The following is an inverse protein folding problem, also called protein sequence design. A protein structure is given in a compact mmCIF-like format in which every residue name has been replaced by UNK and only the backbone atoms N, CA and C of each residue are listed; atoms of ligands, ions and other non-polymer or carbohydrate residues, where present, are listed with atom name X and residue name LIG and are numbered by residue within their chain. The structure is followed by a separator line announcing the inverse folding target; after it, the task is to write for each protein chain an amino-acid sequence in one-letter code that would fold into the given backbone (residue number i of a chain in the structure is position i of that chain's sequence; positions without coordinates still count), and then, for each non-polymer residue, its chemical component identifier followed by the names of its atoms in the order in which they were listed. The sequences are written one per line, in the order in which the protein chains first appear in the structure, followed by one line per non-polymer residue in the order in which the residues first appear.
data_IF_719506093951
#
_entry.id   IF_719506093951
#
_cell.length_a   1.000
_cell.length_b   1.000
_cell.length_c   1.000
_cell.angle_alpha   90.00
_cell.angle_beta   90.00
_cell.angle_gamma   90.00
#
_symmetry.space_group_name_H-M   'P 1'
#
loop_
_entity.id
_entity.type
_entity.pdbx_description
1 polymer ?
#
# COMPACT_ATOMS: atom_id res chain seq x y z
N UNK A 1 3.13 18.23 20.80
CA UNK A 1 1.73 19.30 20.24
C UNK A 1 1.73 20.49 19.90
N UNK A 2 2.24 21.31 20.40
CA UNK A 2 2.89 22.73 19.90
C UNK A 2 3.43 22.75 17.90
N UNK A 3 4.31 22.12 18.18
CA UNK A 3 4.69 21.80 16.64
C UNK A 3 4.19 21.55 15.70
N UNK A 4 2.76 20.85 15.73
CA UNK A 4 1.87 20.40 14.99
C UNK A 4 0.73 21.22 14.77
N UNK A 5 0.05 22.01 15.86
CA UNK A 5 -0.77 23.10 15.50
C UNK A 5 -0.45 23.86 15.14
N UNK A 6 1.02 24.20 14.81
CA UNK A 6 1.41 25.38 13.96
C UNK A 6 1.25 24.94 12.16
N UNK A 7 1.34 23.75 11.86
CA UNK A 7 1.37 23.31 10.78
C UNK A 7 -0.18 22.88 10.33
N UNK A 8 -1.29 22.21 11.16
CA UNK A 8 -2.69 22.39 10.94
C UNK A 8 -3.35 23.27 11.44
N UNK A 9 -3.09 24.80 11.11
CA UNK A 9 -4.12 25.56 11.00
C UNK A 9 -5.50 25.76 11.44
N UNK A 10 -5.58 25.74 12.73
CA UNK A 10 -6.63 25.64 13.82
C UNK A 10 -7.36 24.90 14.47
N UNK A 11 -6.75 23.13 14.15
CA UNK A 11 -7.74 22.13 14.19
C UNK A 11 -8.14 21.96 15.89
N UNK A 12 -9.12 21.47 15.94
CA UNK A 12 -8.90 20.19 17.72
C UNK A 12 -8.40 19.42 18.42
N UNK A 13 -7.73 19.64 19.29
CA UNK A 13 -6.62 18.79 19.94
C UNK A 13 -7.14 17.57 20.41
N UNK A 14 -8.12 17.54 20.78
CA UNK A 14 -8.88 15.91 21.40
C UNK A 14 -8.71 14.95 20.35
N UNK A 15 -8.27 15.25 18.96
CA UNK A 15 -8.31 13.99 17.73
C UNK A 15 -6.64 13.56 17.78
N UNK A 16 -5.53 14.46 18.95
CA UNK A 16 -4.26 14.19 18.70
C UNK A 16 -3.77 13.13 20.18
N UNK A 17 -4.78 12.81 21.31
CA UNK A 17 -3.99 12.80 22.27
C UNK A 17 -3.70 11.26 22.02
N UNK A 18 -4.55 10.28 21.61
CA UNK A 18 -3.88 8.66 21.24
C UNK A 18 -2.59 8.62 20.50
N UNK A 19 -2.66 9.72 19.70
CA UNK A 19 -1.77 9.61 18.69
C UNK A 19 0.28 9.98 19.28
N UNK A 20 -0.33 10.98 20.14
CA UNK A 20 1.12 11.76 20.93
C UNK A 20 1.37 10.17 22.19
N UNK A 21 0.68 9.45 22.24
CA UNK A 21 1.04 8.84 23.06
C UNK A 21 1.25 7.59 22.61
N UNK A 22 1.33 7.10 21.44
CA UNK A 22 2.35 6.08 20.37
C UNK A 22 3.53 6.56 20.07
N UNK A 23 4.83 6.49 20.72
CA UNK A 23 5.93 7.64 20.46
C UNK A 23 6.38 6.68 18.72
N UNK A 24 5.83 5.59 18.51
CA UNK A 24 6.58 5.44 16.86
C UNK A 24 5.73 6.35 15.80
N UNK A 25 4.37 6.52 16.09
CA UNK A 25 3.88 7.04 15.45
C UNK A 25 3.97 8.57 15.04
N UNK A 26 4.20 8.93 16.41
CA UNK A 26 4.74 10.15 16.79
C UNK A 26 6.13 11.10 15.91
N UNK A 27 7.26 9.60 16.23
CA UNK A 27 8.16 10.22 15.36
C UNK A 27 8.11 9.91 13.73
N UNK A 28 6.79 8.86 13.07
CA UNK A 28 7.12 9.06 11.55
C UNK A 28 5.84 10.33 10.91
N UNK A 29 5.44 10.86 12.33
CA UNK A 29 4.11 12.65 11.93
C UNK A 29 5.48 13.34 11.77
N UNK A 30 6.33 13.26 12.86
CA UNK A 30 7.19 14.70 13.38
C UNK A 30 8.51 14.62 12.44
N UNK A 31 8.74 13.75 11.64
CA UNK A 31 9.82 13.23 10.54
C UNK A 31 9.54 13.77 9.39
N UNK A 32 7.93 14.47 8.78
CA UNK A 32 7.51 15.33 7.76
C UNK A 32 7.06 16.64 8.23
N UNK A 33 7.24 17.01 9.39
CA UNK A 33 7.14 18.79 10.03
C UNK A 33 8.08 19.89 9.42
N UNK A 34 9.18 19.59 8.39
CA UNK A 34 10.05 20.48 7.66
C UNK A 34 10.08 20.35 6.27
N UNK A 35 8.96 19.89 5.71
CA UNK A 35 7.78 19.79 4.52
C UNK A 35 6.63 20.38 4.88
N UNK A 36 6.38 21.92 4.86
CA UNK A 36 5.21 22.46 5.83
C UNK A 36 3.93 22.02 4.61
N UNK A 37 4.02 21.74 3.34
CA UNK A 37 3.13 22.01 2.12
C UNK A 37 2.71 20.15 2.65
N UNK A 38 2.97 19.43 2.73
CA UNK A 38 2.25 18.08 2.97
C UNK A 38 1.33 17.97 3.84
N UNK A 39 0.98 19.03 4.63
CA UNK A 39 0.48 18.65 6.16
C UNK A 39 -0.85 19.43 5.74
N UNK A 40 -0.92 20.25 4.68
CA UNK A 40 -2.62 20.25 3.95
C UNK A 40 -3.41 19.02 4.01
N UNK A 41 -2.55 17.64 3.81
CA UNK A 41 -3.69 16.74 3.77
C UNK A 41 -4.31 15.87 5.19
N UNK A 42 -3.06 16.37 5.74
CA UNK A 42 -3.56 16.10 7.51
C UNK A 42 -5.14 15.39 7.62
N UNK A 43 -5.74 14.37 7.64
CA UNK A 43 -6.77 13.68 8.44
C UNK A 43 -7.37 13.36 9.77
N UNK A 44 -7.50 14.19 10.52
CA UNK A 44 -7.64 14.22 12.24
C UNK A 44 -8.35 13.15 12.32
N UNK A 45 -9.56 12.95 11.54
CA UNK A 45 -10.67 12.01 11.63
C UNK A 45 -10.33 10.81 11.39
N UNK A 46 -9.59 10.19 10.60
CA UNK A 46 -8.90 9.05 10.11
C UNK A 46 -7.63 8.38 11.24
N UNK A 47 -7.38 9.43 12.13
CA UNK A 47 -6.12 9.01 12.96
C UNK A 47 -6.72 7.94 14.21
N UNK A 48 -7.66 8.19 14.58
CA UNK A 48 -7.73 6.74 15.82
C UNK A 48 -8.27 5.64 14.74
N UNK A 49 -9.26 5.79 13.35
CA UNK A 49 -9.24 4.85 12.89
C UNK A 49 -7.38 3.86 12.44
N UNK A 50 -6.85 4.66 11.58
CA UNK A 50 -5.64 4.11 11.64
C UNK A 50 -4.80 3.41 12.55
N UNK A 51 -4.58 4.14 14.04
CA UNK A 51 -4.12 3.41 14.97
C UNK A 51 -4.52 2.37 15.56
N UNK A 52 -5.88 2.16 15.28
CA UNK A 52 -6.70 0.81 15.70
C UNK A 52 -6.99 -0.69 14.29
N UNK A 53 -6.21 -0.24 13.41
CA UNK A 53 -6.17 -1.07 12.13
C UNK A 53 -5.45 -2.17 12.14
N UNK A 54 -3.99 -1.97 13.17
CA UNK A 54 -2.78 -3.28 13.24
C UNK A 54 -1.69 -3.25 11.87
N UNK A 55 -1.88 -2.40 11.31
CA UNK A 55 -0.57 -1.85 10.21
C UNK A 55 0.17 -0.75 9.99
N UNK A 56 0.67 -0.80 11.70
CA UNK A 56 1.50 0.55 12.45
C UNK A 56 2.76 0.70 10.93
N UNK A 57 3.43 -0.38 10.78
CA UNK A 57 4.75 -0.63 10.47
C UNK A 57 4.60 -0.32 8.55
N UNK A 58 3.67 -0.88 8.35
CA UNK A 58 3.29 -0.52 7.01
C UNK A 58 2.63 1.18 6.75
N UNK A 59 2.09 2.02 7.62
CA UNK A 59 2.09 3.12 7.68
C UNK A 59 3.19 4.11 7.91
N UNK A 60 4.05 3.60 8.67
CA UNK A 60 5.17 4.22 8.97
C UNK A 60 6.29 4.37 7.81
N UNK A 61 6.29 2.93 6.84
CA UNK A 61 6.77 2.97 5.69
C UNK A 61 6.03 4.34 4.90
N UNK A 62 5.15 4.27 4.65
CA UNK A 62 4.55 5.19 3.68
C UNK A 62 4.91 6.52 4.08
N UNK A 63 4.66 7.17 5.54
CA UNK A 63 4.81 8.40 5.95
C UNK A 63 7.04 8.15 5.47
N UNK A 64 7.81 7.65 5.53
CA UNK A 64 8.98 7.28 5.13
C UNK A 64 9.13 7.68 3.93
N UNK A 65 8.53 7.25 3.08
CA UNK A 65 8.36 7.17 1.83
C UNK A 65 7.97 8.66 1.15
N UNK A 66 6.91 9.52 2.16
CA UNK A 66 6.82 11.30 1.51
C UNK A 66 8.40 11.46 1.84
N UNK A 67 8.82 11.33 2.94
CA UNK A 67 9.92 12.08 3.23
C UNK A 67 10.39 11.94 2.14
N UNK A 68 11.06 10.79 1.67
CA UNK A 68 12.33 9.97 0.98
C UNK A 68 12.06 10.92 -0.12
N UNK A 69 10.86 10.83 -1.34
CA UNK A 69 10.70 11.61 -2.56
C UNK A 69 10.78 13.27 -2.20
N UNK A 70 10.22 13.45 -1.11
CA UNK A 70 10.40 15.12 -1.46
C UNK A 70 11.97 15.30 -1.12
N UNK A 71 13.03 14.32 -0.01
CA UNK A 71 14.09 14.46 -0.15
C UNK A 71 14.76 14.28 -1.33
N UNK A 72 14.52 13.26 -2.17
CA UNK A 72 15.06 13.15 -3.57
C UNK A 72 14.70 14.00 -4.03
N UNK A 73 14.15 14.82 -4.28
CA UNK A 73 13.45 16.47 -5.23
C UNK A 73 14.13 17.04 -4.88
N UNK A 74 14.58 17.49 -3.49
CA UNK A 74 14.84 18.95 -3.20
C UNK A 74 16.05 18.94 -2.41
N UNK A 75 16.57 18.14 -1.72
CA UNK A 75 17.30 18.06 -0.26
C UNK A 75 17.19 18.14 0.59
N UNK A 76 17.89 17.78 1.66
CA UNK A 76 17.11 18.02 3.17
C UNK A 76 16.72 19.70 3.71
N UNK A 77 17.83 20.24 3.30
CA UNK A 77 17.80 21.81 3.28
C UNK A 77 16.88 22.55 3.11
N UNK A 78 16.67 21.83 1.44
CA UNK A 78 15.29 22.61 1.35
C UNK A 78 13.79 22.19 1.57
N UNK A 79 13.70 21.16 2.30
CA UNK A 79 12.58 20.69 2.54
C UNK A 79 11.66 21.71 3.21
N UNK A 80 12.31 22.92 3.52
CA UNK A 80 11.03 24.32 4.52
C UNK A 80 10.46 24.73 3.12
N UNK A 81 10.77 24.81 2.08
CA UNK A 81 10.77 25.32 0.73
C UNK A 81 9.17 24.73 0.37
N UNK A 82 9.17 23.57 0.30
CA UNK A 82 7.69 23.14 -0.29
C UNK A 82 6.42 23.69 0.52
N UNK A 83 5.86 23.93 -0.89
CA UNK A 83 4.47 24.73 -0.12
C UNK A 83 3.40 24.00 -0.35
N UNK A 84 2.02 24.13 -0.07
CA UNK A 84 1.25 23.37 -0.45
C UNK A 84 0.64 23.44 -1.80
N UNK A 85 0.90 24.29 -2.32
CA UNK A 85 0.34 24.75 -3.76
C UNK A 85 0.85 23.56 -4.71
N UNK A 86 2.42 23.49 -4.70
CA UNK A 86 3.67 22.60 -4.93
C UNK A 86 3.06 21.05 -4.35
N UNK A 87 2.76 20.70 -3.62
CA UNK A 87 2.46 19.38 -3.00
C UNK A 87 0.95 19.32 -4.29
N UNK A 88 0.00 19.78 -3.81
CA UNK A 88 -1.44 19.70 -4.29
C UNK A 88 -0.68 19.53 -6.01
N UNK A 89 -0.06 20.05 -6.67
CA UNK A 89 -0.05 20.08 -8.06
C UNK A 89 0.51 18.30 -8.43
N UNK A 90 1.53 17.98 -6.89
CA UNK A 90 2.13 16.79 -7.32
C UNK A 90 1.72 15.73 -7.02
N UNK A 91 0.46 15.73 -5.67
CA UNK A 91 0.30 14.60 -5.05
C UNK A 91 -0.88 13.98 -5.92
N UNK A 92 -0.25 12.32 -6.13
CA UNK A 92 -0.70 11.20 -7.31
C UNK A 92 -0.32 11.40 -8.34
N UNK A 93 0.69 12.16 -8.82
CA UNK A 93 1.32 12.36 -10.03
C UNK A 93 2.20 11.02 -10.32
N UNK A 94 2.54 10.78 -11.75
CA UNK A 94 3.76 10.12 -11.82
C UNK A 94 4.53 10.22 -12.94
N UNK A 95 5.26 11.29 -12.57
CA UNK A 95 6.55 12.00 -13.77
C UNK A 95 7.39 11.32 -14.28
N UNK A 96 7.66 10.11 -13.73
CA UNK A 96 8.59 9.13 -14.28
C UNK A 96 7.77 8.24 -15.01
N UNK A 97 7.17 7.89 -15.26
CA UNK A 97 5.99 6.90 -16.61
C UNK A 97 5.04 7.81 -17.31
N UNK A 98 4.41 8.48 -16.76
CA UNK A 98 3.90 9.48 -17.40
C UNK A 98 3.50 11.16 -18.13
N UNK A 99 4.06 11.32 -19.28
CA UNK A 99 4.82 12.19 -19.95
C UNK A 99 3.63 13.19 -20.04
N UNK A 100 2.25 13.21 -19.94
CA UNK A 100 1.49 14.01 -20.01
C UNK A 100 1.64 14.52 -18.11
N UNK A 101 1.79 13.83 -16.99
CA UNK A 101 2.20 14.69 -15.77
C UNK A 101 3.27 15.34 -15.68
N UNK A 102 4.11 15.26 -16.10
CA UNK A 102 5.57 15.55 -16.29
C UNK A 102 5.03 17.08 -17.11
N UNK A 103 4.74 17.08 -18.19
CA UNK A 103 4.19 18.09 -19.07
C UNK A 103 3.24 19.40 -18.13
N UNK A 104 2.29 18.39 -17.91
CA UNK A 104 1.59 19.53 -16.54
C UNK A 104 2.00 20.51 -15.44
N UNK A 105 2.96 19.31 -15.17
CA UNK A 105 3.93 20.10 -14.20
C UNK A 105 4.83 21.03 -14.72
N UNK A 106 5.50 20.89 -15.64
CA UNK A 106 6.25 22.22 -16.20
C UNK A 106 5.53 23.08 -16.67
N UNK A 107 4.26 22.98 -17.16
CA UNK A 107 3.34 24.04 -17.41
C UNK A 107 2.64 24.41 -16.22
N UNK A 108 3.04 24.02 -15.07
CA UNK A 108 2.53 24.13 -13.39
C UNK A 108 3.58 26.03 -13.41
N UNK A 109 2.73 27.04 -12.65
CA UNK A 109 3.61 27.56 -11.40
C UNK A 109 3.88 26.86 -10.09
N UNK A 110 4.91 25.78 -10.02
CA UNK A 110 5.38 25.12 -8.64
C UNK A 110 6.58 25.65 -8.13
N UNK A 111 6.97 25.33 -7.22
CA UNK A 111 8.36 25.33 -6.59
C UNK A 111 9.00 26.61 -6.68
N UNK A 112 7.68 27.84 -6.32
CA UNK A 112 7.52 29.31 -6.33
C UNK A 112 8.87 29.69 -5.79
N UNK A 113 9.35 28.55 -4.34
CA UNK A 113 10.41 29.84 -3.92
C UNK A 113 12.01 29.08 -4.15
N UNK A 114 11.72 28.47 -5.36
CA UNK A 114 13.26 27.76 -6.18
C UNK A 114 13.63 29.06 -6.88
N UNK A 115 15.06 29.52 -7.74
CA UNK A 115 15.23 29.47 -8.36
C UNK A 115 15.10 29.23 -9.64
N UNK A 116 15.07 29.71 -10.78
CA UNK A 116 14.98 29.12 -12.16
C UNK A 116 15.54 27.56 -12.52
N UNK A 117 17.08 27.70 -12.20
CA UNK A 117 17.87 27.03 -12.35
C UNK A 117 17.89 25.64 -11.33
N UNK A 118 17.42 25.85 -9.99
CA UNK A 118 16.67 24.95 -9.24
C UNK A 118 15.48 24.20 -9.63
N UNK A 119 14.62 24.78 -9.95
CA UNK A 119 13.60 24.25 -10.46
C UNK A 119 13.63 23.12 -11.59
N UNK A 120 14.61 23.90 -12.84
CA UNK A 120 15.11 22.84 -13.49
C UNK A 120 16.03 21.57 -13.11
N UNK A 121 16.89 21.77 -12.10
CA UNK A 121 17.71 20.22 -11.71
C UNK A 121 16.61 19.48 -10.64
N UNK A 122 14.89 20.12 -10.33
CA UNK A 122 14.09 19.35 -9.65
C UNK A 122 12.90 18.68 -10.63
N UNK A 123 12.77 19.51 -11.47
CA UNK A 123 12.11 18.72 -12.81
C UNK A 123 13.08 17.67 -13.74
N UNK A 124 14.32 17.68 -13.62
CA UNK A 124 14.85 16.37 -13.87
C UNK A 124 14.56 14.94 -12.47
N UNK A 125 14.81 15.20 -11.61
CA UNK A 125 14.48 14.26 -10.29
C UNK A 125 13.33 14.09 -10.40
N UNK A 126 12.40 14.75 -10.83
CA UNK A 126 10.93 14.35 -10.79
C UNK A 126 10.67 13.27 -11.70
N UNK A 127 11.28 12.62 -13.11
CA UNK A 127 11.69 11.95 -13.85
C UNK A 127 11.78 11.04 -13.19
N UNK A 128 12.34 11.39 -12.48
CA UNK A 128 13.40 9.37 -11.96
C UNK A 128 12.47 9.41 -10.59
N UNK A 129 11.08 9.81 -10.50
CA UNK A 129 10.65 9.49 -9.62
C UNK A 129 9.74 7.54 -9.84
N UNK A 130 10.20 6.75 -9.33
CA UNK A 130 9.34 5.45 -9.38
C UNK A 130 8.05 5.01 -8.30
N UNK A 131 6.87 5.53 -9.12
CA UNK A 131 5.61 5.82 -8.68
C UNK A 131 4.73 6.66 -9.10
N UNK A 132 3.97 7.11 -8.02
CA UNK A 132 3.18 8.18 -7.78
C UNK A 132 3.85 8.79 -6.62
N UNK A 133 3.81 10.46 -6.65
CA UNK A 133 4.38 11.13 -5.68
C UNK A 133 3.56 11.22 -4.87
N UNK A 134 3.83 10.54 -3.39
CA UNK A 134 2.89 10.16 -2.16
C UNK A 134 2.74 11.48 -0.99
N UNK A 135 1.53 11.59 -0.91
CA UNK A 135 1.75 13.11 0.50
C UNK A 135 0.69 12.54 1.41
N UNK A 136 0.21 13.35 2.38
CA UNK A 136 -0.39 12.84 3.80
C UNK A 136 -1.97 12.86 3.13
N UNK A 137 -2.47 13.17 1.62
CA UNK A 137 -3.75 13.40 1.58
C UNK A 137 -4.01 11.83 0.89
N UNK A 138 -2.85 11.52 -0.02
CA UNK A 138 -2.58 9.86 -0.78
C UNK A 138 -3.07 9.17 0.33
N UNK A 139 -2.06 9.26 1.32
CA UNK A 139 -1.76 8.16 2.38
C UNK A 139 -3.12 7.95 3.22
N UNK A 140 -3.69 8.99 3.37
CA UNK A 140 -4.98 8.79 4.60
C UNK A 140 -6.39 8.12 3.37
N UNK A 141 -6.56 8.13 2.00
CA UNK A 141 -7.26 7.59 0.97
C UNK A 141 -6.49 6.60 0.70
N UNK A 142 -5.77 5.75 0.98
CA UNK A 142 -4.91 4.57 0.51
C UNK A 142 -5.18 3.36 1.64
N UNK A 143 -4.81 4.34 2.70
CA UNK A 143 -4.91 3.28 3.98
C UNK A 143 -6.42 2.36 4.54
N UNK A 144 -7.42 2.78 3.71
CA UNK A 144 -8.84 2.81 3.36
C UNK A 144 -9.01 0.96 2.66
N UNK A 145 -8.11 1.28 1.66
CA UNK A 145 -7.63 0.38 0.65
C UNK A 145 -6.89 -1.35 1.73
N UNK A 146 -5.63 -0.01 2.50
CA UNK A 146 -4.90 -1.09 3.17
C UNK A 146 -5.74 -2.08 4.12
N UNK A 147 -6.37 -1.37 4.66
CA UNK A 147 -7.41 -1.56 5.80
C UNK A 147 -8.36 -3.08 5.56
N UNK A 148 -8.76 -2.90 4.17
CA UNK A 148 -9.47 -4.08 3.88
C UNK A 148 -8.37 -5.48 3.43
N UNK A 149 -7.58 -5.08 2.96
CA UNK A 149 -6.60 -6.03 3.08
C UNK A 149 -5.86 -6.69 4.43
N UNK A 150 -5.69 -6.24 5.06
CA UNK A 150 -5.47 -6.28 6.52
C UNK A 150 -6.72 -6.76 7.27
N UNK A 151 -7.68 -6.35 7.32
CA UNK A 151 -8.81 -7.26 7.93
C UNK A 151 -8.76 -8.39 7.42
N UNK A 152 -8.53 -8.64 6.26
CA UNK A 152 -8.47 -10.53 5.54
C UNK A 152 -7.59 -11.44 6.59
N UNK A 153 -6.52 -10.25 6.74
CA UNK A 153 -5.25 -11.66 7.44
C UNK A 153 -5.13 -11.81 8.40
N UNK A 154 -6.33 -10.68 9.63
CA UNK A 154 -6.58 -11.14 10.88
C UNK A 154 -7.44 -12.20 10.71
N UNK A 155 -8.04 -12.92 9.91
CA UNK A 155 -8.39 -14.09 9.73
C UNK A 155 -7.75 -15.54 10.22
N UNK A 156 -6.50 -15.41 9.92
CA UNK A 156 -4.85 -16.25 10.12
C UNK A 156 -4.71 -16.03 11.35
N UNK A 157 -4.78 -14.62 12.01
CA UNK A 157 -4.07 -15.03 13.28
C UNK A 157 -5.09 -14.42 14.38
N UNK A 158 -4.99 -14.85 16.01
CA UNK A 158 -5.30 -14.06 16.77
C UNK A 158 -3.92 -12.53 17.02
N UNK A 159 -4.72 -11.49 17.05
CA UNK A 159 -3.45 -9.82 17.13
C UNK A 159 -3.90 -9.53 18.27
N UNK A 160 -3.25 -9.39 19.26
CA UNK A 160 -2.70 -8.43 20.18
C UNK A 160 -3.55 -7.63 20.29
N UNK A 161 -3.63 -6.98 21.05
CA UNK A 161 -4.14 -5.03 21.22
C UNK A 161 -2.59 -4.23 21.23
N UNK A 162 -3.37 -3.43 20.45
CA UNK A 162 -2.19 -2.10 19.27
C UNK A 162 -0.85 -3.31 19.21
N UNK A 163 -1.08 -4.50 18.70
CA UNK A 163 -0.03 -4.90 17.66
C UNK A 163 -0.58 -5.39 16.24
N UNK A 164 0.75 -5.01 15.38
CA UNK A 164 0.74 -4.91 13.78
C UNK A 164 0.24 -6.39 13.29
N UNK A 165 -0.61 -6.67 12.22
CA UNK A 165 -1.39 -7.92 12.24
C UNK A 165 0.63 -9.07 11.47
N UNK A 166 0.78 -8.03 10.63
CA UNK A 166 1.98 -8.38 9.54
C UNK A 166 2.85 -9.10 10.63
N UNK A 167 3.32 -8.31 11.68
CA UNK A 167 4.17 -9.10 12.72
C UNK A 167 3.86 -9.57 13.64
N UNK A 168 2.67 -9.87 13.63
CA UNK A 168 2.15 -11.07 14.11
C UNK A 168 2.30 -12.39 13.52
N UNK A 169 1.74 -12.60 12.57
CA UNK A 169 1.92 -13.25 11.05
C UNK A 169 3.56 -13.64 11.14
N UNK A 170 4.28 -12.80 11.36
CA UNK A 170 5.30 -13.04 10.77
C UNK A 170 6.40 -13.74 12.20
N UNK A 171 5.75 -13.68 13.18
CA UNK A 171 5.84 -14.59 14.83
C UNK A 171 5.27 -16.10 14.86
N UNK A 172 4.36 -16.17 13.55
CA UNK A 172 3.73 -17.86 13.33
C UNK A 172 4.46 -18.30 12.55
N UNK A 173 5.84 -17.83 11.45
CA UNK A 173 6.31 -18.84 10.92
C UNK A 173 7.16 -19.53 11.62
N UNK A 174 7.08 -21.12 10.92
CA UNK A 174 7.07 -22.20 11.81
C UNK A 174 8.15 -22.91 10.24
N UNK A 175 8.62 -22.29 9.75
CA UNK A 175 9.67 -23.16 8.53
C UNK A 175 8.70 -24.51 7.83
N UNK A 176 7.56 -24.58 8.07
CA UNK A 176 6.85 -26.13 7.46
C UNK A 176 6.17 -25.73 6.19
N UNK A 177 6.42 -26.92 5.04
CA UNK A 177 6.48 -27.20 3.97
C UNK A 177 7.66 -26.06 3.09
N UNK A 178 8.28 -25.26 3.57
CA UNK A 178 9.69 -24.95 3.16
C UNK A 178 10.72 -25.67 2.84
N UNK A 179 11.69 -25.36 1.84
CA UNK A 179 12.62 -25.53 1.57
C UNK A 179 14.08 -24.95 2.14
N UNK A 180 14.60 -25.77 2.61
CA UNK A 180 16.25 -24.99 3.31
C UNK A 180 16.75 -24.16 2.49
N UNK A 181 16.90 -23.34 2.70
CA UNK A 181 17.88 -21.89 1.93
C UNK A 181 17.05 -21.72 0.44
N UNK A 182 15.60 -21.41 0.35
CA UNK A 182 14.57 -21.06 -0.44
C UNK A 182 13.83 -20.50 -0.08
N UNK A 183 13.30 -19.52 -0.68
CA UNK A 183 11.93 -18.76 -0.64
C UNK A 183 10.95 -19.06 -1.90
N UNK A 184 9.94 -19.62 -1.32
CA UNK A 184 8.69 -20.30 -2.37
C UNK A 184 7.85 -18.56 -2.38
N UNK A 185 7.66 -18.65 -3.99
CA UNK A 185 6.92 -17.66 -4.63
C UNK A 185 5.94 -18.16 -5.53
N UNK A 186 4.50 -17.76 -5.24
CA UNK A 186 3.43 -18.06 -5.44
C UNK A 186 3.78 -17.34 -7.38
N UNK A 187 3.43 -17.85 -8.52
CA UNK A 187 3.15 -17.45 -9.89
C UNK A 187 1.79 -17.46 -10.35
N UNK A 188 1.19 -18.32 -10.47
CA UNK A 188 -0.15 -18.22 -10.37
C UNK A 188 -1.09 -18.86 -9.34
N UNK A 189 -2.22 -18.86 -9.48
CA UNK A 189 -3.36 -19.49 -8.58
C UNK A 189 -2.96 -20.58 -7.91
N UNK A 190 -2.08 -21.93 -8.88
CA UNK A 190 -1.73 -23.07 -8.77
C UNK A 190 -0.07 -23.55 -8.32
N UNK A 191 0.16 -22.73 -8.85
CA UNK A 191 2.20 -22.83 -9.36
C UNK A 191 3.08 -22.03 -8.96
N UNK A 192 3.95 -22.58 -7.94
CA UNK A 192 4.79 -22.12 -7.45
C UNK A 192 6.26 -22.25 -7.92
N UNK A 193 7.37 -21.11 -7.77
CA UNK A 193 8.90 -21.32 -7.88
C UNK A 193 9.51 -21.29 -6.33
N UNK A 194 10.54 -21.45 -6.55
CA UNK A 194 11.36 -21.70 -5.50
C UNK A 194 12.79 -20.64 -5.69
N UNK A 195 12.83 -19.81 -5.29
CA UNK A 195 14.45 -19.04 -5.15
C UNK A 195 14.75 -19.19 -4.01
N UNK A 196 16.59 -19.07 -4.51
CA UNK A 196 17.33 -18.80 -3.34
C UNK A 196 16.99 -17.85 -2.16
N UNK A 197 17.29 -17.69 -1.26
CA UNK A 197 17.23 -16.79 -0.23
C UNK A 197 17.01 -17.69 1.46
N UNK A 198 16.97 -16.20 2.48
CA UNK A 198 16.70 -16.65 3.49
C UNK A 198 15.30 -17.03 4.36
N UNK A 199 15.89 -17.22 5.68
CA UNK A 199 14.67 -17.26 6.33
C UNK A 199 13.61 -15.85 6.50
N UNK A 200 14.17 -14.47 6.36
CA UNK A 200 13.80 -13.13 6.78
C UNK A 200 13.33 -13.12 5.33
N UNK A 201 13.31 -13.41 3.76
CA UNK A 201 12.99 -13.51 2.71
C UNK A 201 11.59 -14.05 2.89
N UNK A 202 11.52 -15.21 3.29
CA UNK A 202 10.55 -16.22 3.18
C UNK A 202 9.63 -15.69 4.10
N UNK A 203 9.87 -14.95 5.31
CA UNK A 203 8.62 -14.31 6.00
C UNK A 203 8.42 -12.83 5.81
N UNK A 204 9.46 -12.26 5.31
CA UNK A 204 8.87 -10.90 4.09
C UNK A 204 7.73 -11.06 2.78
N UNK A 205 8.53 -12.71 2.06
CA UNK A 205 7.62 -12.49 1.04
C UNK A 205 6.48 -13.43 1.01
N UNK A 206 6.54 -13.71 2.07
CA UNK A 206 5.22 -14.89 2.73
C UNK A 206 4.22 -13.94 2.87
N UNK A 207 4.58 -12.57 3.54
CA UNK A 207 3.40 -11.79 4.11
C UNK A 207 2.90 -11.08 3.35
N UNK A 208 4.03 -10.51 2.24
CA UNK A 208 3.92 -9.76 0.76
C UNK A 208 2.74 -10.68 -0.17
N UNK A 209 2.78 -12.17 -0.24
CA UNK A 209 2.30 -12.87 -1.19
C UNK A 209 0.30 -13.09 -0.43
N UNK A 210 0.29 -13.15 0.68
CA UNK A 210 -0.35 -13.14 1.51
C UNK A 210 -1.63 -11.77 1.31
N UNK A 211 -0.78 -10.43 1.75
CA UNK A 211 -1.12 -9.44 1.41
C UNK A 211 -1.52 -9.29 -0.51
N UNK A 212 -0.87 -9.48 -1.44
CA UNK A 212 -1.36 -9.90 -2.63
C UNK A 212 -2.45 -10.54 -3.15
N UNK A 213 -2.51 -11.55 -2.21
CA UNK A 213 -4.13 -12.66 -2.41
C UNK A 213 -5.14 -11.96 -1.69
N UNK A 214 -4.73 -10.73 -0.50
CA UNK A 214 -5.79 -10.72 -0.20
C UNK A 214 -6.47 -9.16 -1.12
N UNK A 215 -5.72 -8.58 -1.96
CA UNK A 215 -5.90 -7.20 -2.51
C UNK A 215 -6.66 -7.90 -3.88
N UNK A 216 -6.26 -9.18 -4.08
CA UNK A 216 -7.25 -10.08 -5.24
C UNK A 216 -8.67 -10.48 -4.53
N UNK A 217 -9.31 -10.46 -3.46
CA UNK A 217 -9.95 -11.36 -3.00
C UNK A 217 -11.05 -10.16 -1.80
N UNK A 218 -10.06 -9.32 -1.22
CA UNK A 218 -11.01 -8.43 -0.48
C UNK A 218 -12.62 -8.62 -0.37
N UNK A 219 -13.47 -8.08 -1.87
CA UNK A 219 -14.65 -7.96 -2.06
C UNK A 219 -15.08 -9.39 -1.13
N UNK A 220 -14.70 -10.58 -1.46
CA UNK A 220 -15.06 -12.13 -1.09
C UNK A 220 -15.17 -12.39 0.07
N UNK A 221 -13.90 -11.92 1.23
CA UNK A 221 -14.14 -11.63 1.85
C UNK A 221 -14.16 -10.79 3.49
N UNK A 222 -15.55 -10.16 2.91
CA UNK A 222 -15.95 -9.12 4.12
C UNK A 222 -16.16 -10.05 5.53
N UNK A 223 -16.10 -8.68 6.16
CA UNK A 223 -15.71 -8.94 7.91
C UNK A 223 -17.24 -9.78 7.82
N UNK A 224 -17.43 -10.46 8.78
CA UNK A 224 -18.70 -10.93 9.61
C UNK A 224 -18.98 -9.84 10.36
N UNK A 225 -20.55 -10.04 10.11
CA UNK A 225 -21.76 -8.97 10.97
C UNK A 225 -21.48 -8.83 12.10
N UNK A 226 -20.98 -7.69 12.96
CA UNK A 226 -21.42 -7.62 14.22
C UNK A 226 -22.57 -8.06 14.62
N UNK A 227 -22.95 -8.81 15.32
CA UNK A 227 -24.30 -9.42 16.26
C UNK A 227 -24.89 -7.88 16.36
N UNK A 228 -25.64 -7.41 15.87
CA UNK A 228 -26.47 -5.96 16.27
C UNK A 228 -27.33 -5.71 15.26
N UNK A 229 -28.54 -6.29 15.63
CA UNK A 229 -29.93 -5.77 15.57
C UNK A 229 -30.97 -6.73 14.54
N UNK A 230 -32.01 -7.53 14.83
CA UNK A 230 -32.74 -8.92 14.28
C UNK A 230 -33.21 -7.87 12.68
N UNK A 231 -32.96 -6.97 12.58
CA UNK A 231 -33.77 -6.73 11.35
C UNK A 231 -32.91 -5.79 10.02
N UNK A 232 -32.16 -6.36 9.94
CA UNK A 232 -31.21 -6.26 8.78
C UNK A 232 -30.84 -7.44 7.60
N UNK A 233 -31.03 -7.22 5.93
CA UNK A 233 -31.14 -7.83 5.59
C UNK A 233 -29.15 -9.19 5.47
N UNK A 234 -29.57 -10.54 5.33
CA UNK A 234 -28.27 -11.27 5.69
C UNK A 234 -27.46 -10.35 4.97
N UNK A 235 -26.43 -10.25 5.73
CA UNK A 235 -25.03 -9.48 5.27
C UNK A 235 -24.29 -11.18 4.65
N UNK A 236 -23.83 -10.47 3.19
CA UNK A 236 -22.99 -11.13 2.52
C UNK A 236 -22.23 -11.97 3.12
N UNK A 237 -21.98 -13.16 3.48
CA UNK A 237 -21.21 -13.84 4.33
C UNK A 237 -19.66 -14.40 3.43
N UNK A 238 -19.00 -13.87 4.35
CA UNK A 238 -17.55 -14.41 3.11
C UNK A 238 -17.99 -15.69 2.87
N UNK A 239 -17.03 -15.58 1.20
CA UNK A 239 -16.83 -16.97 0.47
C UNK A 239 -16.20 -17.78 1.53
N UNK A 240 -16.66 -18.77 1.74
CA UNK A 240 -15.60 -20.07 2.47
C UNK A 240 -14.82 -20.29 1.64
N UNK A 241 -14.38 -20.49 0.52
CA UNK A 241 -13.42 -21.51 -0.54
C UNK A 241 -12.75 -20.44 -0.95
N UNK A 242 -12.78 -18.56 -0.82
CA UNK A 242 -11.64 -18.16 -0.51
C UNK A 242 -11.17 -18.34 0.86
N UNK A 243 -11.90 -17.79 1.93
CA UNK A 243 -10.76 -18.19 2.93
C UNK A 243 -9.83 -19.39 2.87
N UNK A 244 -10.61 -20.67 2.97
CA UNK A 244 -10.05 -21.69 2.50
C UNK A 244 -8.85 -21.42 1.76
N UNK A 245 -8.69 -20.59 0.68
CA UNK A 245 -7.57 -20.57 -0.38
C UNK A 245 -6.61 -19.36 0.56
N UNK A 246 -6.77 -18.40 1.38
CA UNK A 246 -6.05 -17.52 2.04
C UNK A 246 -5.35 -18.88 3.33
N UNK A 247 -5.88 -19.48 3.70
CA UNK A 247 -5.45 -20.36 4.61
C UNK A 247 -4.30 -21.35 3.60
N UNK A 248 -4.67 -21.96 2.66
CA UNK A 248 -4.26 -22.73 1.94
C UNK A 248 -2.63 -22.30 1.60
N UNK A 249 -3.17 -20.82 1.10
CA UNK A 249 -1.40 -20.15 0.56
C UNK A 249 -0.33 -19.81 1.90
N UNK A 250 -1.43 -19.50 3.33
CA UNK A 250 -0.55 -19.42 4.22
C UNK A 250 0.22 -20.57 4.83
N UNK A 251 -0.36 -21.59 4.58
CA UNK A 251 0.06 -23.11 5.49
C UNK A 251 1.69 -23.30 4.72
N UNK A 252 1.17 -23.26 3.07
CA UNK A 252 2.35 -23.25 1.89
C UNK A 252 3.45 -22.41 2.04
N UNK A 253 3.26 -21.70 2.61
CA UNK A 253 4.30 -20.26 3.10
C UNK A 253 4.95 -20.64 4.38
N UNK A 254 4.65 -21.66 4.73
CA UNK A 254 5.59 -22.05 6.41
C UNK A 254 4.46 -20.75 7.66
N UNK A 255 4.08 -20.41 7.46
CA UNK A 255 2.62 -19.58 8.54
C UNK A 255 1.59 -21.14 8.89
N UNK A 256 1.82 -20.69 10.46
CA UNK A 256 1.19 -21.78 11.18
C UNK A 256 0.40 -21.76 12.11
N UNK A 257 -1.17 -21.59 12.44
CA UNK A 257 -1.80 -21.08 13.65
C UNK A 257 -3.09 -22.18 13.68
N UNK A 258 -3.17 -21.75 14.67
CA UNK A 258 -5.17 -22.83 14.87
C UNK A 258 -6.25 -22.42 13.90
N UNK A 259 -5.72 -20.83 13.34
CA UNK A 259 -6.89 -20.34 12.36
C UNK A 259 -6.79 -20.92 11.25
N UNK A 260 -5.29 -20.60 10.89
CA UNK A 260 -5.07 -21.16 9.53
C UNK A 260 -5.65 -22.72 9.59
N UNK A 261 -5.31 -23.65 10.48
CA UNK A 261 -5.34 -24.74 10.46
C UNK A 261 -7.48 -25.28 10.47
N UNK A 262 -8.16 -24.33 10.97
CA UNK A 262 -9.73 -24.45 10.77
C UNK A 262 -9.69 -24.21 9.58
N UNK A 263 -9.51 -22.78 9.06
CA UNK A 263 -9.82 -22.27 7.64
C UNK A 263 -10.03 -23.16 6.55
N UNK A 264 -8.51 -24.42 6.79
CA UNK A 264 -8.31 -25.23 5.69
C UNK A 264 -9.29 -26.55 5.51
N UNK A 265 -10.26 -26.42 7.04
CA UNK A 265 -11.46 -27.48 6.40
C UNK A 265 -12.73 -26.87 5.23
N UNK A 266 -12.73 -25.91 5.17
CA UNK A 266 -13.79 -24.57 4.67
C UNK A 266 -13.91 -25.46 3.05
N UNK A 267 -15.16 -25.87 3.07
CA UNK A 267 -15.11 -26.15 1.46
C UNK A 267 -14.27 -25.91 0.20
N UNK A 268 -13.62 -26.66 -0.64
CA UNK A 268 -12.50 -25.74 -1.59
C UNK A 268 -13.44 -25.08 -2.74
N UNK A 269 -12.78 -23.69 -3.32
CA UNK A 269 -12.84 -23.05 -4.46
C UNK A 269 -13.18 -24.53 -5.64
N UNK A 270 -14.45 -24.18 -6.41
CA UNK A 270 -14.43 -25.24 -7.54
C UNK A 270 -13.90 -23.83 -8.89
N UNK A 271 -12.30 -23.87 -8.43
CA UNK A 271 -11.85 -23.39 -9.39
C UNK A 271 -12.46 -22.99 -10.94
N UNK A 272 -12.89 -21.99 -11.15
CA UNK A 272 -12.41 -21.15 -12.53
C UNK A 272 -11.41 -21.14 -12.83
N UNK A 273 -10.76 -22.04 -13.92
CA UNK A 273 -9.33 -21.57 -14.32
C UNK A 273 -9.60 -20.44 -15.10
N UNK A 274 -8.91 -19.23 -14.47
CA UNK A 274 -8.54 -18.04 -15.63
C UNK A 274 -7.58 -18.72 -16.27
N UNK A 275 -8.19 -18.91 -17.67
CA UNK A 275 -7.33 -19.75 -18.43
C UNK A 275 -6.93 -18.41 -19.21
N UNK A 276 -5.59 -17.97 -18.48
CA UNK A 276 -5.22 -16.38 -19.25
C UNK A 276 -3.82 -17.16 -18.93
N UNK A 277 -3.17 -17.33 -20.21
CA UNK A 277 -1.94 -17.11 -20.22
C UNK A 277 -0.89 -15.66 -19.59
N UNK A 278 -0.13 -15.61 -18.66
CA UNK A 278 0.35 -14.28 -17.73
C UNK A 278 1.05 -13.46 -18.83
N UNK A 279 0.22 -12.48 -19.89
CA UNK A 279 0.64 -11.50 -20.34
C UNK A 279 0.86 -10.69 -19.26
N UNK A 280 2.16 -10.02 -19.39
CA UNK A 280 2.77 -9.17 -18.33
C UNK A 280 1.77 -7.79 -18.37
N UNK A 281 1.52 -7.37 -16.89
CA UNK A 281 0.51 -5.94 -17.14
C UNK A 281 0.69 -4.82 -17.95
N UNK A 282 0.18 -4.24 -18.40
CA UNK A 282 0.76 -2.63 -18.70
C UNK A 282 0.87 -1.83 -17.77
N UNK A 283 2.01 -0.97 -17.41
CA UNK A 283 1.95 -0.16 -16.97
C UNK A 283 1.89 1.33 -17.28
N UNK A 284 1.35 1.56 -18.89
CA UNK A 284 1.32 2.66 -18.84
C UNK A 284 0.38 2.58 -20.69
N UNK A 285 0.01 3.93 -20.73
CA UNK A 285 -1.02 3.60 -21.83
C UNK A 285 -0.97 4.40 -23.28
N UNK A 286 -1.71 5.12 -24.04
CA UNK A 286 -0.86 5.78 -25.43
C UNK A 286 -2.46 7.06 -24.71
N UNK A 287 -3.01 6.84 -24.12
CA UNK A 287 -4.09 7.91 -24.14
C UNK A 287 -4.34 8.63 -22.72
N UNK A 288 -5.68 9.16 -22.15
CA UNK A 288 -5.45 9.83 -20.67
C UNK A 288 -4.80 8.83 -19.45
N UNK A 289 -5.20 8.15 -19.77
CA UNK A 289 -4.83 6.71 -18.07
C UNK A 289 -6.23 7.22 -17.38
N UNK A 290 -5.38 6.87 -16.29
CA UNK A 290 -6.50 6.62 -14.91
C UNK A 290 -6.71 8.17 -14.58
N UNK A 291 -7.64 8.84 -14.03
CA UNK A 291 -7.84 10.33 -13.79
C UNK A 291 -7.56 10.38 -12.79
N UNK A 292 -6.69 11.71 -12.03
CA UNK A 292 -5.65 12.09 -10.76
C UNK A 292 -6.44 11.68 -9.46
N UNK A 293 -8.11 11.99 -9.41
CA UNK A 293 -9.04 11.57 -8.30
C UNK A 293 -9.17 10.02 -8.45
N UNK A 294 -8.95 9.36 -8.62
CA UNK A 294 -8.85 7.62 -9.32
C UNK A 294 -7.08 7.13 -8.78
N UNK A 295 -6.19 7.90 -8.44
CA UNK A 295 -5.15 7.51 -8.21
C UNK A 295 -4.93 6.82 -6.90
N UNK A 296 -5.44 7.44 -6.63
CA UNK A 296 -5.08 7.32 -4.35
C UNK A 296 -6.82 5.92 -3.88
N UNK A 297 -6.46 5.62 -2.67
CA UNK A 297 -7.70 5.06 -2.62
C UNK A 297 -8.03 3.31 -2.66
N UNK A 298 -9.27 3.25 -2.24
CA UNK A 298 -9.85 1.36 -2.81
C UNK A 298 -10.29 1.96 -4.46
N UNK A 299 -9.70 1.08 -4.84
CA UNK A 299 -9.66 0.95 -6.61
C UNK A 299 -11.48 0.63 -6.90
N UNK A 300 -11.92 1.31 -8.12
CA UNK A 300 -12.52 1.20 -8.87
C UNK A 300 -12.86 -0.27 -9.53
N UNK A 301 -14.59 -0.76 -9.15
CA UNK A 301 -14.86 -1.89 -9.82
C UNK A 301 -13.90 -2.69 -10.77
N UNK A 302 -14.08 -1.51 -11.80
CA UNK A 302 -13.80 -2.17 -13.23
C UNK A 302 -12.14 -2.68 -13.04
N UNK A 303 -11.34 -1.34 -12.58
CA UNK A 303 -10.30 -1.32 -12.62
C UNK A 303 -9.67 -2.80 -11.98
N UNK A 304 -10.59 -2.86 -10.64
CA UNK A 304 -10.28 -3.73 -9.51
C UNK A 304 -10.43 -4.95 -10.18
N UNK A 305 -11.34 -5.50 -11.05
CA UNK A 305 -11.51 -6.68 -11.76
C UNK A 305 -10.67 -7.09 -12.90
N UNK A 306 -9.64 -5.82 -13.87
CA UNK A 306 -8.88 -5.86 -14.35
C UNK A 306 -7.52 -6.09 -13.99
N UNK A 307 -7.38 -5.32 -12.41
CA UNK A 307 -5.78 -5.63 -12.05
C UNK A 307 -5.79 -7.34 -11.60
N UNK A 308 -6.93 -7.65 -10.81
CA UNK A 308 -6.81 -8.48 -10.13
C UNK A 308 -6.04 -9.77 -10.20
N UNK A 309 -6.16 -9.73 -11.63
CA UNK A 309 -5.30 -11.41 -12.27
C UNK A 309 -4.11 -11.09 -12.12
N UNK A 310 -3.16 -9.83 -12.07
CA UNK A 310 -1.85 -9.22 -12.07
C UNK A 310 -1.51 -9.10 -10.94
N UNK A 311 -2.12 -9.46 -9.35
CA UNK A 311 -1.96 -9.23 -8.04
C UNK A 311 -1.29 -9.85 -7.55
N UNK A 312 0.00 -10.40 -8.40
CA UNK A 312 1.27 -11.49 -7.66
C UNK A 312 2.49 -10.87 -7.53
N UNK A 313 2.63 -11.17 -6.59
CA UNK A 313 4.42 -10.04 -5.87
C UNK A 313 5.47 -10.13 -7.12
N UNK A 314 5.60 -11.23 -8.08
CA UNK A 314 5.92 -11.27 -9.31
C UNK A 314 5.72 -10.01 -9.84
N UNK A 315 4.93 -9.56 -9.91
CA UNK A 315 4.30 -8.08 -10.99
C UNK A 315 4.77 -7.11 -10.23
N UNK A 316 4.18 -6.96 -9.00
CA UNK A 316 4.10 -5.99 -7.83
C UNK A 316 5.72 -5.66 -7.44
N UNK A 317 6.40 -6.36 -7.73
CA UNK A 317 7.97 -6.17 -7.42
C UNK A 317 8.81 -6.27 -8.72
N UNK A 318 8.29 -6.18 -9.97
CA UNK A 318 8.92 -6.28 -11.41
C UNK A 318 9.29 -4.93 -11.69
N UNK A 319 10.27 -4.78 -11.80
CA UNK A 319 11.09 -3.41 -12.05
C UNK A 319 11.37 -2.69 -13.40
N UNK A 320 10.10 -3.02 -14.18
CA UNK A 320 10.16 -2.60 -15.59
C UNK A 320 9.87 -1.03 -15.54
N UNK A 321 10.57 -0.04 -15.81
CA UNK A 321 9.97 1.17 -16.06
C UNK A 321 9.86 1.48 -17.23
N UNK A 322 8.31 1.77 -17.87
CA UNK A 322 7.60 1.97 -18.71
C UNK A 322 7.60 3.76 -19.28
N UNK A 323 7.78 4.26 -20.37
CA UNK A 323 7.02 5.64 -20.28
C UNK A 323 5.77 5.60 -21.42
N UNK A 324 4.84 6.42 -21.32
CA UNK A 324 3.60 6.26 -21.72
C UNK A 324 2.65 8.20 -21.81
N UNK A 325 2.00 8.18 -22.00
CA UNK A 325 1.27 9.66 -22.20
C UNK A 325 0.52 9.34 -20.91
N UNK A 326 -0.55 8.18 -20.38
CA UNK A 326 -0.93 8.27 -19.02
C UNK A 326 -0.45 6.56 -18.27
N UNK A 327 -0.86 6.66 -16.89
CA UNK A 327 -0.80 5.58 -16.40
C UNK A 327 -1.84 4.18 -16.41
N UNK A 328 -1.56 3.25 -15.96
CA UNK A 328 -2.67 2.44 -16.25
C UNK A 328 -3.09 2.05 -14.74
N UNK A 329 -4.12 1.35 -14.21
CA UNK A 329 -4.64 0.99 -13.29
C UNK A 329 -3.95 0.29 -12.40
N UNK A 330 -3.15 -0.61 -12.81
CA UNK A 330 -2.37 -1.56 -12.21
C UNK A 330 -1.05 -0.64 -11.93
N UNK A 331 -0.47 0.24 -12.26
CA UNK A 331 0.40 1.09 -12.18
C UNK A 331 0.28 1.78 -10.72
N UNK A 332 -0.92 2.45 -10.64
CA UNK A 332 -1.86 2.80 -9.58
C UNK A 332 -1.16 1.92 -8.28
N UNK A 333 -2.23 0.48 -8.63
CA UNK A 333 -1.77 -0.11 -7.71
C UNK A 333 -0.39 -1.00 -6.92
N UNK A 334 0.00 -0.80 -8.11
CA UNK A 334 1.83 -1.22 -7.35
C UNK A 334 1.87 -0.22 -6.63
N UNK A 335 2.03 0.75 -7.07
CA UNK A 335 2.45 2.06 -6.41
C UNK A 335 2.19 2.41 -4.90
N UNK A 336 0.62 2.29 -4.94
CA UNK A 336 0.10 2.06 -3.80
C UNK A 336 0.66 0.99 -2.78
N UNK A 337 1.19 -0.30 -3.26
CA UNK A 337 1.30 -0.95 -2.49
C UNK A 337 2.48 -1.05 -2.19
N UNK A 338 3.61 -0.12 -3.11
CA UNK A 338 5.02 0.09 -2.88
C UNK A 338 5.25 1.34 -1.43
N UNK A 339 4.46 1.99 -1.55
CA UNK A 339 4.12 2.92 -0.69
C UNK A 339 3.94 2.45 0.84
N UNK A 340 3.10 1.08 0.91
CA UNK A 340 3.17 1.07 2.11
C UNK A 340 4.29 -0.37 2.68
N UNK A 341 4.45 -1.09 1.44
CA UNK A 341 5.38 -2.19 1.65
C UNK A 341 7.12 -2.14 1.68
N UNK A 342 7.61 -1.09 0.60
CA UNK A 342 8.70 -0.70 -0.18
C UNK A 342 8.97 -1.72 -0.85
N UNK A 343 9.76 -1.66 -1.36
CA UNK A 343 10.82 -2.51 -2.35
C UNK A 343 11.15 -3.93 -1.50
N UNK A 344 11.13 -4.95 -2.10
CA UNK A 344 12.05 -5.97 -1.38
C UNK A 344 13.49 -5.86 -1.23
N UNK A 345 14.46 -5.70 -0.42
CA UNK A 345 15.75 -5.77 -0.36
C UNK A 345 16.40 -6.85 -0.93
N UNK A 346 16.90 -6.39 -2.27
CA UNK A 346 17.94 -7.29 -3.18
C UNK A 346 19.23 -7.71 -2.35
N UNK A 347 19.01 -8.87 -2.24
CA UNK A 347 20.28 -9.69 -1.50
C UNK A 347 21.37 -9.51 -2.88
#
# INVERSE_FOLDING_TARGET
ELRWKACLRGCRPKNLKGLLLDEKFTAGFDALLDIPGVWDGMRLTTLQKMMAMGCRDECLNYLRHIKEVFTGLVGKDALGKIDTATVKALEGRAPGASTKDLAELRGGKIFSAFSDREREMIYERLQMIDGLVPSLFTFFRDIQYLKLCIDCLKRLVTVPKRESVCETLARTYSDKNQRKGHVKIQITEDSFVDQAGTPADCIDLGIRQLVALAMRYYPAMKADPVKENPVRMAPTKADPAVLRSLAELASRLGFDTPQIRELIRYPSLRTVRLDSSPSMPLHVTSGDGVAMDHRSGIPRTEAYEEDRVFLFVTQLHNEQQNWGEGITSFFVRKSVYLAFFGRPTST
#
